data_IF_269433951432
#
_entry.id   IF_269433951432
#
_cell.length_a   1.000
_cell.length_b   1.000
_cell.length_c   1.000
_cell.angle_alpha   90.00
_cell.angle_beta   90.00
_cell.angle_gamma   90.00
#
_symmetry.space_group_name_H-M   'P 1'
#
loop_
_entity.id
_entity.type
_entity.pdbx_description
1 polymer ?
#
# COMPACT_ATOMS: atom_id res chain seq x y z
N UNK A 1 -32.07 -3.27 -1.23
CA UNK A 1 -30.55 -3.69 -1.93
C UNK A 1 -29.44 -2.70 -2.33
N UNK A 2 -28.23 -2.55 -1.62
CA UNK A 2 -27.27 -1.68 -1.70
C UNK A 2 -26.90 -1.41 -3.20
N UNK A 3 -26.66 -0.24 -3.48
CA UNK A 3 -26.59 0.22 -4.94
C UNK A 3 -25.38 -0.82 -5.54
N UNK A 4 -23.99 -0.87 -4.56
CA UNK A 4 -22.97 -1.68 -4.56
C UNK A 4 -23.26 -3.02 -4.33
N UNK A 5 -22.64 -3.87 -5.10
CA UNK A 5 -22.88 -5.42 -4.72
C UNK A 5 -21.76 -5.63 -3.86
N UNK A 6 -22.45 -6.49 -2.80
CA UNK A 6 -21.66 -6.55 -1.77
C UNK A 6 -20.42 -7.80 -2.51
N UNK A 7 -19.47 -7.78 -0.86
CA UNK A 7 -18.38 -9.02 -1.24
C UNK A 7 -19.10 -10.92 -1.78
N UNK A 8 -18.37 -10.91 -2.76
CA UNK A 8 -18.98 -12.65 -3.41
C UNK A 8 -20.23 -12.29 -4.51
N UNK A 9 -21.10 -11.46 -4.74
CA UNK A 9 -21.78 -10.66 -5.82
C UNK A 9 -21.42 -10.89 -6.58
N UNK A 10 -21.28 -11.25 -8.28
CA UNK A 10 -21.06 -11.48 -9.49
C UNK A 10 -22.09 -9.94 -9.74
N UNK A 11 -21.01 -9.39 -10.30
CA UNK A 11 -22.11 -8.20 -11.71
C UNK A 11 -21.31 -8.33 -13.06
N UNK A 12 -21.94 -7.54 -14.04
CA UNK A 12 -21.85 -7.52 -15.42
C UNK A 12 -20.51 -6.81 -15.63
N UNK A 13 -21.01 -5.32 -14.90
CA UNK A 13 -19.69 -4.18 -14.84
C UNK A 13 -19.08 -3.54 -13.78
N UNK A 14 -18.39 -3.61 -14.01
CA UNK A 14 -17.58 -2.55 -12.75
C UNK A 14 -17.78 -0.78 -12.98
N UNK A 15 -17.61 0.27 -11.79
CA UNK A 15 -16.85 1.13 -12.15
C UNK A 15 -16.20 1.87 -13.39
N UNK A 16 -16.11 2.60 -13.88
CA UNK A 16 -15.63 3.30 -14.88
C UNK A 16 -13.60 3.62 -14.00
N UNK A 17 -12.27 3.20 -14.36
CA UNK A 17 -11.07 4.21 -13.69
C UNK A 17 -11.73 5.33 -13.74
N UNK A 18 -11.37 6.52 -13.13
CA UNK A 18 -11.21 7.91 -13.23
C UNK A 18 -9.88 8.24 -13.70
N UNK A 19 -10.32 9.20 -14.23
CA UNK A 19 -8.84 9.50 -15.01
C UNK A 19 -7.22 10.04 -14.41
N UNK A 20 -8.09 10.58 -13.25
CA UNK A 20 -7.09 11.15 -11.97
C UNK A 20 -6.08 9.55 -11.20
N UNK A 21 -6.77 8.58 -11.48
CA UNK A 21 -6.34 6.96 -11.50
C UNK A 21 -5.63 6.59 -12.49
N UNK A 22 -5.89 6.97 -13.64
CA UNK A 22 -4.56 6.28 -14.68
C UNK A 22 -3.19 6.86 -14.46
N UNK A 23 -2.54 5.72 -14.83
CA UNK A 23 -1.12 6.37 -14.97
C UNK A 23 -0.98 6.12 -16.44
N UNK A 24 0.56 6.77 -17.07
CA UNK A 24 0.58 6.33 -17.87
C UNK A 24 1.28 4.93 -18.60
N UNK A 25 0.55 5.01 -20.33
CA UNK A 25 0.55 3.78 -20.60
C UNK A 25 2.20 3.10 -21.33
N UNK A 26 2.25 1.85 -20.68
CA UNK A 26 3.44 0.68 -20.79
C UNK A 26 3.48 0.03 -22.34
N UNK A 27 4.54 0.61 -22.99
CA UNK A 27 4.74 -0.48 -24.03
C UNK A 27 4.30 -1.92 -23.84
N UNK A 28 3.53 -2.15 -24.69
CA UNK A 28 3.29 -3.71 -24.78
C UNK A 28 4.13 -4.65 -24.72
N UNK A 29 5.35 -4.45 -25.53
CA UNK A 29 6.70 -5.52 -25.86
C UNK A 29 7.71 -5.10 -24.65
N UNK A 30 7.70 -3.97 -24.02
CA UNK A 30 8.53 -4.16 -23.05
C UNK A 30 7.69 -4.57 -21.58
N UNK A 31 6.71 -4.35 -21.34
CA UNK A 31 5.97 -4.62 -19.97
C UNK A 31 6.46 -3.83 -18.89
N UNK A 32 6.97 -2.66 -18.96
CA UNK A 32 7.39 -1.63 -18.18
C UNK A 32 7.92 -0.53 -18.72
N UNK A 33 7.45 0.99 -17.88
CA UNK A 33 8.35 1.49 -18.01
C UNK A 33 8.88 2.29 -16.76
N UNK A 34 9.90 3.46 -17.12
CA UNK A 34 11.07 3.78 -16.45
C UNK A 34 10.22 5.15 -16.58
N UNK A 35 10.37 6.12 -14.74
CA UNK A 35 10.22 7.22 -14.58
C UNK A 35 11.15 8.25 -14.24
N UNK A 36 12.26 9.06 -14.54
CA UNK A 36 13.32 10.03 -13.81
C UNK A 36 12.85 10.75 -12.66
N UNK A 37 12.99 10.65 -11.77
CA UNK A 37 12.50 11.29 -10.07
C UNK A 37 13.32 11.97 -10.13
N UNK A 38 14.87 12.18 -10.62
CA UNK A 38 15.64 13.57 -10.51
C UNK A 38 16.73 12.49 -10.29
N UNK A 39 17.79 13.56 -10.50
CA UNK A 39 19.20 13.66 -9.50
C UNK A 39 19.95 11.71 -9.31
N UNK A 40 19.48 11.09 -11.01
CA UNK A 40 19.64 9.73 -10.96
C UNK A 40 18.75 8.45 -9.78
N UNK A 41 17.68 9.28 -9.39
CA UNK A 41 16.73 8.38 -8.71
C UNK A 41 15.64 8.46 -10.14
N UNK A 42 15.14 6.62 -10.14
CA UNK A 42 13.90 6.45 -11.11
C UNK A 42 13.11 5.45 -10.52
N UNK A 43 11.96 5.45 -10.99
CA UNK A 43 10.77 4.58 -10.68
C UNK A 43 10.35 3.65 -11.83
N UNK A 44 10.70 2.56 -11.52
CA UNK A 44 10.02 1.52 -12.61
C UNK A 44 8.73 0.77 -12.25
N UNK A 45 7.62 0.64 -12.92
CA UNK A 45 6.42 0.21 -12.73
C UNK A 45 6.12 -0.57 -13.90
N UNK A 46 5.22 -1.63 -13.85
CA UNK A 46 4.73 -2.58 -14.68
C UNK A 46 3.00 -2.42 -14.85
N UNK A 47 2.76 -1.01 -14.24
CA UNK A 47 1.51 -0.08 -14.42
C UNK A 47 0.99 -1.03 -12.90
N UNK A 48 0.69 -1.84 -12.18
CA UNK A 48 0.60 -2.34 -10.77
C UNK A 48 1.29 -2.56 -9.82
N UNK A 49 2.80 -2.90 -9.83
CA UNK A 49 3.61 -2.40 -9.09
C UNK A 49 4.47 -1.56 -8.95
N UNK A 50 5.03 -0.80 -8.00
CA UNK A 50 6.34 0.21 -8.18
C UNK A 50 7.88 -0.61 -7.77
N UNK A 51 8.75 -0.27 -7.93
CA UNK A 51 9.95 -0.23 -7.53
C UNK A 51 10.77 0.96 -7.78
N UNK A 52 11.75 1.38 -6.96
CA UNK A 52 12.73 2.15 -7.10
C UNK A 52 14.15 1.75 -7.48
N UNK A 53 15.00 2.91 -8.24
CA UNK A 53 16.09 2.41 -8.24
C UNK A 53 17.10 3.59 -8.69
N UNK A 54 18.32 3.49 -7.72
CA UNK A 54 19.11 4.89 -7.53
C UNK A 54 20.62 4.74 -8.06
N UNK A 55 20.78 5.21 -9.13
CA UNK A 55 21.98 5.46 -9.92
C UNK A 55 23.07 6.76 -9.06
N UNK A 56 24.49 5.79 -8.66
CA UNK A 56 25.21 6.32 -8.07
C UNK A 56 26.36 6.10 -8.42
N UNK A 57 27.85 6.83 -8.33
CA UNK A 57 28.85 6.52 -9.09
C UNK A 57 29.41 5.55 -9.22
N UNK A 58 28.96 4.59 -8.33
CA UNK A 58 30.05 3.14 -8.26
C UNK A 58 28.75 1.73 -8.18
N UNK A 59 27.66 1.82 -8.76
CA UNK A 59 26.75 0.66 -8.26
C UNK A 59 25.34 1.46 -8.55
N UNK A 60 24.10 0.73 -8.17
CA UNK A 60 22.66 1.31 -7.98
C UNK A 60 21.96 0.47 -6.55
N UNK A 61 21.36 1.02 -6.04
CA UNK A 61 20.85 0.55 -5.10
C UNK A 61 19.39 0.56 -5.97
N UNK A 62 18.68 -0.54 -5.17
CA UNK A 62 17.03 -1.10 -5.83
C UNK A 62 16.40 -0.53 -4.37
N UNK A 63 14.85 -0.38 -4.49
CA UNK A 63 14.29 -0.61 -3.31
C UNK A 63 13.35 -1.52 -3.74
N UNK A 64 13.31 -2.28 -2.86
CA UNK A 64 12.05 -3.01 -3.48
C UNK A 64 12.13 -4.55 -5.00
N UNK A 65 11.76 -5.45 -5.06
CA UNK A 65 12.33 -6.64 -6.34
C UNK A 65 10.72 -7.17 -6.73
N UNK A 66 9.69 -6.71 -6.54
CA UNK A 66 8.45 -7.20 -6.93
C UNK A 66 8.82 -8.46 -8.75
N UNK A 67 7.84 -9.59 -7.60
CA UNK A 67 8.84 -10.79 -9.27
C UNK A 67 8.09 -10.21 -10.18
N UNK A 68 6.94 -9.87 -10.37
CA UNK A 68 6.51 -9.39 -11.82
C UNK A 68 7.45 -7.76 -12.90
N UNK A 69 8.20 -7.32 -11.95
CA UNK A 69 9.24 -6.34 -12.33
C UNK A 69 10.55 -6.94 -11.71
N UNK A 70 11.19 -8.03 -11.57
CA UNK A 70 12.23 -8.09 -11.33
C UNK A 70 12.53 -9.31 -12.03
N UNK A 71 11.50 -10.10 -12.99
CA UNK A 71 11.92 -10.12 -14.69
C UNK A 71 12.98 -9.11 -15.37
N UNK A 72 12.61 -7.97 -15.07
CA UNK A 72 12.32 -6.86 -16.69
C UNK A 72 13.76 -5.69 -15.73
N UNK A 73 14.13 -6.08 -14.23
CA UNK A 73 14.93 -5.43 -13.72
C UNK A 73 16.24 -5.32 -14.53
N UNK A 74 17.01 -6.11 -14.80
CA UNK A 74 18.69 -5.99 -15.65
C UNK A 74 18.16 -5.32 -16.65
N UNK A 75 16.97 -5.49 -17.76
CA UNK A 75 16.50 -4.99 -19.24
C UNK A 75 16.60 -3.34 -18.70
N UNK A 76 15.62 -3.17 -17.66
CA UNK A 76 15.26 -1.72 -17.45
C UNK A 76 16.96 -0.84 -16.77
N UNK A 77 17.67 -1.47 -16.12
CA UNK A 77 18.87 -0.98 -15.35
C UNK A 77 19.74 -0.67 -16.65
N UNK A 78 19.74 -1.54 -17.80
CA UNK A 78 20.81 -1.54 -18.64
C UNK A 78 20.62 -0.29 -19.97
N UNK A 79 18.77 -0.03 -19.74
CA UNK A 79 18.39 1.38 -20.34
C UNK A 79 18.83 2.64 -19.85
N UNK A 80 19.50 3.27 -18.40
CA UNK A 80 20.29 3.68 -17.82
C UNK A 80 21.68 3.90 -17.27
N UNK A 81 22.35 2.84 -17.31
CA UNK A 81 23.56 2.29 -16.82
C UNK A 81 23.86 1.01 -16.79
N UNK A 82 24.77 0.88 -16.63
CA UNK A 82 25.95 -0.25 -16.92
C UNK A 82 26.48 -0.82 -15.30
N UNK A 83 25.82 -0.01 -14.24
CA UNK A 83 26.91 0.12 -12.75
C UNK A 83 25.99 -0.86 -12.38
N UNK A 84 27.20 -2.33 -11.28
CA UNK A 84 26.58 -3.50 -10.59
C UNK A 84 25.53 -2.48 -9.92
N UNK A 85 24.25 -3.74 -9.64
CA UNK A 85 23.89 -3.59 -8.15
C UNK A 85 24.47 -4.07 -7.07
N UNK A 86 24.27 -3.03 -6.11
CA UNK A 86 25.41 -3.02 -4.72
C UNK A 86 24.60 -3.17 -3.74
N UNK A 87 23.41 -2.60 -3.57
CA UNK A 87 22.36 -2.92 -2.57
C UNK A 87 21.34 -2.69 -2.85
N UNK A 88 20.21 -3.81 -1.86
CA UNK A 88 18.80 -3.95 -1.77
C UNK A 88 18.20 -3.22 -0.67
N UNK A 89 17.08 -2.61 -0.84
CA UNK A 89 16.54 -1.95 0.39
C UNK A 89 14.92 -2.56 -0.34
N UNK A 90 14.69 -3.36 1.56
CA UNK A 90 13.08 -4.19 1.09
C UNK A 90 12.12 -2.93 2.53
N UNK A 91 11.37 -2.58 1.59
CA UNK A 91 10.45 -1.60 2.35
C UNK A 91 9.48 -2.18 3.47
N UNK A 92 9.24 -3.35 3.07
CA UNK A 92 8.50 -4.66 4.01
C UNK A 92 8.68 -6.09 3.84
N UNK A 93 8.08 -6.90 4.75
CA UNK A 93 8.24 -7.97 4.17
C UNK A 93 7.51 -8.86 3.05
N UNK A 94 6.38 -8.39 2.89
CA UNK A 94 6.02 -9.18 1.60
C UNK A 94 6.36 -9.31 0.57
N UNK A 95 5.58 -10.44 -0.08
CA UNK A 95 6.40 -11.34 -1.04
C UNK A 95 6.19 -10.80 -2.13
N UNK A 96 4.72 -10.11 -2.49
CA UNK A 96 4.40 -9.56 -3.71
C UNK A 96 5.62 -7.97 -3.95
N UNK A 97 6.18 -7.56 -2.85
CA UNK A 97 7.47 -6.94 -3.39
C UNK A 97 8.52 -7.34 -3.01
N UNK A 98 9.16 -7.92 -2.49
CA UNK A 98 10.21 -8.79 -2.25
C UNK A 98 11.08 -9.87 -2.59
N UNK A 99 9.90 -10.68 -3.44
CA UNK A 99 10.29 -12.36 -3.88
C UNK A 99 10.55 -12.42 -4.81
N UNK A 100 11.09 -10.99 -5.71
CA UNK A 100 11.99 -11.27 -6.61
C UNK A 100 13.03 -10.94 -6.32
N UNK A 101 13.76 -10.28 -5.15
CA UNK A 101 15.03 -10.14 -4.96
C UNK A 101 16.25 -11.11 -5.27
N UNK A 102 15.95 -12.57 -5.03
CA UNK A 102 16.78 -13.47 -5.17
C UNK A 102 17.41 -13.51 -7.18
N UNK A 103 16.76 -13.35 -7.68
CA UNK A 103 16.80 -12.73 -9.47
C UNK A 103 17.83 -11.86 -10.04
N UNK A 104 17.59 -10.95 -8.87
CA UNK A 104 18.70 -9.83 -9.16
C UNK A 104 20.31 -10.31 -9.24
N UNK A 105 20.38 -11.42 -8.72
CA UNK A 105 22.07 -11.84 -8.59
C UNK A 105 23.07 -11.16 -8.01
N UNK A 106 24.31 -11.21 -8.03
CA UNK A 106 24.87 -10.15 -8.04
C UNK A 106 25.72 -10.08 -6.24
N UNK A 107 24.86 -10.98 -5.55
CA UNK A 107 25.01 -10.97 -3.79
C UNK A 107 24.94 -9.11 -3.38
N UNK A 108 23.93 -8.46 -3.87
CA UNK A 108 24.03 -7.19 -3.41
C UNK A 108 23.79 -7.34 -1.45
N UNK A 109 24.07 -6.06 -0.88
CA UNK A 109 24.04 -5.36 0.51
C UNK A 109 22.22 -5.67 0.61
N UNK A 110 21.97 -6.34 0.90
CA UNK A 110 20.41 -6.15 1.59
C UNK A 110 20.18 -5.60 3.15
N UNK A 111 19.14 -4.52 2.93
CA UNK A 111 18.83 -3.60 3.87
C UNK A 111 17.35 -3.58 4.59
N UNK A 112 17.29 -3.60 5.76
CA UNK A 112 15.86 -3.56 6.03
C UNK A 112 15.71 -3.39 7.27
N UNK A 113 14.54 -3.53 7.96
CA UNK A 113 14.12 -3.19 9.71
C UNK A 113 14.20 -4.66 10.04
N UNK A 114 14.47 -4.56 11.50
CA UNK A 114 14.75 -5.43 12.45
C UNK A 114 13.36 -6.54 12.52
N UNK A 115 11.99 -5.84 12.71
CA UNK A 115 10.43 -6.60 12.38
C UNK A 115 10.87 -7.36 10.71
N UNK A 116 11.45 -6.60 9.68
CA UNK A 116 11.43 -7.37 8.04
C UNK A 116 12.27 -8.41 8.06
N UNK A 117 13.28 -8.59 9.08
CA UNK A 117 14.17 -9.54 9.41
C UNK A 117 13.58 -10.73 10.44
N UNK A 118 13.08 -10.77 11.17
CA UNK A 118 12.27 -11.39 11.71
C UNK A 118 10.45 -12.13 11.55
N UNK A 119 10.67 -11.42 10.68
CA UNK A 119 9.13 -12.23 9.72
C UNK A 119 9.81 -12.75 8.20
N UNK A 120 11.03 -12.76 7.70
CA UNK A 120 11.73 -13.20 6.75
C UNK A 120 12.82 -14.65 7.24
N UNK A 121 13.08 -14.74 8.69
CA UNK A 121 13.65 -15.76 9.60
C UNK A 121 12.51 -16.82 9.77
N UNK A 122 11.24 -16.66 10.13
CA UNK A 122 9.92 -16.86 10.31
C UNK A 122 9.41 -17.86 8.70
N UNK A 123 9.21 -16.80 7.76
CA UNK A 123 9.12 -17.32 6.67
C UNK A 123 9.90 -18.65 5.87
N UNK A 124 11.86 -18.42 6.04
CA UNK A 124 12.58 -19.45 5.93
C UNK A 124 12.22 -19.25 4.31
N UNK A 125 11.91 -18.22 3.32
CA UNK A 125 11.96 -18.45 1.90
C UNK A 125 13.17 -18.34 1.21
N UNK A 126 13.60 -19.00 0.23
CA UNK A 126 14.80 -18.92 -0.12
C UNK A 126 14.55 -17.98 -0.90
N UNK A 127 14.09 -17.58 -1.57
CA UNK A 127 13.76 -16.47 -2.73
C UNK A 127 13.59 -14.49 -2.06
N UNK A 128 13.59 -15.16 -1.00
CA UNK A 128 13.53 -13.45 0.17
C UNK A 128 15.12 -13.51 0.89
N UNK A 129 16.00 -13.30 0.44
CA UNK A 129 17.72 -13.35 1.08
C UNK A 129 16.81 -12.44 2.28
N UNK A 130 17.72 -12.83 3.43
CA UNK A 130 18.20 -12.51 4.88
C UNK A 130 18.45 -11.44 4.80
N UNK A 131 17.79 -9.76 5.45
CA UNK A 131 18.83 -8.63 5.36
C UNK A 131 19.65 -9.26 6.21
N UNK A 132 21.56 -8.40 5.28
CA UNK A 132 22.57 -8.38 5.56
C UNK A 132 22.83 -7.19 6.72
N UNK A 133 22.42 -6.27 6.47
CA UNK A 133 22.50 -4.80 7.38
C UNK A 133 20.68 -4.69 7.75
N UNK A 134 20.54 -4.66 8.95
CA UNK A 134 19.48 -4.11 9.87
C UNK A 134 19.57 -3.03 10.67
N UNK A 135 18.31 -2.30 10.92
CA UNK A 135 18.41 -1.27 11.72
C UNK A 135 17.01 -1.34 12.29
N UNK A 136 16.75 -0.42 13.44
CA UNK A 136 15.72 -0.24 14.70
C UNK A 136 14.85 1.10 14.06
N UNK A 137 15.32 2.06 14.53
CA UNK A 137 14.35 3.47 14.38
C UNK A 137 14.91 4.53 13.16
N UNK A 138 16.09 4.19 12.65
CA UNK A 138 16.55 5.11 11.55
C UNK A 138 18.64 4.54 11.06
N UNK A 139 18.20 4.51 9.49
CA UNK A 139 19.35 4.11 9.09
C UNK A 139 19.47 5.45 7.73
N UNK A 140 21.10 5.69 7.69
CA UNK A 140 21.02 6.43 6.54
C UNK A 140 21.87 5.75 5.28
N UNK A 141 21.89 5.47 4.30
CA UNK A 141 22.53 4.76 3.33
C UNK A 141 23.03 6.29 2.32
N UNK A 142 24.59 6.12 2.61
CA UNK A 142 25.20 6.86 1.84
C UNK A 142 25.95 5.99 0.76
N UNK A 143 25.05 6.21 -0.30
CA UNK A 143 26.13 6.03 -1.81
C UNK A 143 27.00 6.91 -2.62
N UNK A 144 28.02 6.82 -2.18
CA UNK A 144 28.82 8.12 -2.98
C UNK A 144 28.02 9.62 -2.76
N UNK A 145 27.50 10.13 -3.84
CA UNK A 145 27.47 11.61 -3.66
C UNK A 145 25.52 11.72 -3.53
N UNK A 146 24.82 10.29 -2.94
CA UNK A 146 23.86 10.00 -2.80
C UNK A 146 23.62 9.82 -1.42
N UNK A 147 22.31 10.40 -0.89
CA UNK A 147 21.95 9.43 0.18
C UNK A 147 19.82 9.26 -0.08
N UNK A 148 20.08 7.91 0.48
CA UNK A 148 18.49 7.51 1.12
C UNK A 148 18.28 7.65 2.78
N UNK A 149 17.16 7.93 3.41
CA UNK A 149 16.84 8.17 4.31
C UNK A 149 15.88 7.66 4.75
N UNK A 150 16.06 6.03 5.99
CA UNK A 150 15.27 4.87 6.00
C UNK A 150 15.04 5.21 7.62
N UNK A 151 13.40 5.61 7.58
CA UNK A 151 12.87 5.03 8.77
C UNK A 151 11.57 4.26 9.37
N UNK A 152 12.03 3.72 10.83
CA UNK A 152 10.96 2.61 10.83
C UNK A 152 9.92 3.79 12.03
N UNK A 153 8.38 3.88 11.51
CA UNK A 153 7.89 5.05 12.42
C UNK A 153 6.62 4.23 13.38
N UNK A 154 6.75 3.03 13.34
CA UNK A 154 5.90 2.29 14.13
C UNK A 154 5.02 1.18 13.11
N UNK A 155 3.95 0.31 13.94
CA UNK A 155 3.16 -0.22 13.30
C UNK A 155 2.24 0.27 12.64
N UNK A 156 1.75 0.08 11.16
CA UNK A 156 0.47 0.75 10.60
C UNK A 156 0.21 -0.86 9.65
N UNK A 157 0.76 -0.60 8.15
CA UNK A 157 0.61 -1.80 7.35
C UNK A 157 0.59 -2.88 8.12
N UNK A 158 2.65 -2.96 8.18
CA UNK A 158 2.76 -4.46 8.89
C UNK A 158 4.20 -3.89 10.12
N UNK A 159 4.39 -5.11 10.99
CA UNK A 159 5.64 -4.46 11.38
C UNK A 159 7.22 -4.51 10.39
N UNK A 160 7.58 -3.35 10.45
CA UNK A 160 8.50 -3.29 9.60
C UNK A 160 8.43 -2.80 7.99
N UNK A 161 7.13 -2.25 8.11
CA UNK A 161 6.88 -1.21 7.07
C UNK A 161 7.74 0.07 7.03
N UNK A 162 8.75 0.54 6.34
CA UNK A 162 9.35 2.05 6.28
C UNK A 162 8.99 3.03 5.48
N UNK A 163 9.38 4.19 5.93
CA UNK A 163 9.46 5.26 5.51
C UNK A 163 11.17 5.24 4.36
N UNK A 164 11.31 5.09 3.44
CA UNK A 164 12.57 5.79 2.16
C UNK A 164 12.41 6.71 2.09
N UNK A 165 12.76 8.01 1.96
CA UNK A 165 13.42 9.65 1.85
C UNK A 165 14.28 10.11 1.07
N UNK A 166 14.49 10.29 -0.03
CA UNK A 166 15.64 10.56 -0.77
C UNK A 166 15.34 12.32 -0.47
N UNK A 167 16.49 12.76 -0.05
CA UNK A 167 16.10 14.52 -0.25
C UNK A 167 16.93 14.55 -0.89
N UNK A 168 17.75 14.79 -1.65
CA UNK A 168 18.10 15.27 -3.54
C UNK A 168 16.89 15.29 -4.07
N UNK A 169 16.47 14.14 -4.00
CA UNK A 169 15.13 14.26 -5.00
C UNK A 169 13.60 14.86 -4.65
N UNK A 170 13.39 15.03 -3.56
CA UNK A 170 12.46 15.04 -2.39
C UNK A 170 11.61 14.36 -2.66
N UNK A 171 11.75 13.14 -2.83
CA UNK A 171 11.18 11.96 -3.28
C UNK A 171 10.75 10.90 -1.90
N UNK A 172 9.77 10.75 -1.63
CA UNK A 172 9.15 9.38 -0.37
C UNK A 172 8.40 8.55 -1.08
N UNK A 173 9.11 7.41 -0.97
CA UNK A 173 8.34 6.26 -0.79
C UNK A 173 7.88 5.65 0.42
N UNK A 174 6.58 5.34 0.43
CA UNK A 174 6.10 4.88 1.73
C UNK A 174 5.24 3.52 1.16
N UNK A 175 5.42 1.67 1.37
CA UNK A 175 4.73 0.98 0.26
C UNK A 175 3.66 0.57 1.09
N UNK A 176 2.46 0.13 0.47
CA UNK A 176 1.16 -0.13 0.88
C UNK A 176 0.33 0.87 1.94
N UNK A 177 0.36 2.24 1.59
CA UNK A 177 0.23 3.09 2.80
C UNK A 177 -0.93 4.27 2.04
N UNK A 178 -0.86 5.02 0.85
CA UNK A 178 -1.33 5.69 0.20
C UNK A 178 -1.54 4.84 -0.98
N UNK A 179 -2.34 5.05 -1.62
CA UNK A 179 -2.86 4.52 -3.57
C UNK A 179 -3.17 6.01 -3.86
N UNK A 180 -2.26 6.25 -4.63
CA UNK A 180 -2.87 7.78 -5.14
C UNK A 180 -3.98 7.15 -6.73
N UNK A 181 -5.20 8.34 -6.43
CA UNK A 181 -6.31 8.03 -7.04
C UNK A 181 -7.11 6.53 -6.82
N UNK A 182 -6.58 5.76 -5.89
CA UNK A 182 -7.58 4.66 -5.70
C UNK A 182 -8.19 4.37 -4.11
N UNK A 183 -8.83 3.44 -4.43
CA UNK A 183 -9.32 3.23 -3.01
C UNK A 183 -7.75 2.34 -2.66
N UNK A 184 -7.54 2.12 -1.37
CA UNK A 184 -6.77 1.48 -1.03
C UNK A 184 -6.87 -0.15 -0.85
N UNK A 185 -5.80 -1.15 -1.19
CA UNK A 185 -6.37 -2.21 -1.22
C UNK A 185 -7.25 -3.17 -0.01
N UNK A 186 -8.03 -4.33 -0.29
CA UNK A 186 -8.93 -4.47 0.82
C UNK A 186 -7.91 -4.59 2.03
N UNK A 187 -9.39 -3.80 3.06
CA UNK A 187 -9.38 -3.48 4.29
C UNK A 187 -8.21 -2.67 4.66
N UNK A 188 -7.70 -1.74 4.15
CA UNK A 188 -6.79 -0.71 4.25
C UNK A 188 -4.82 -1.65 4.18
N UNK A 189 -5.16 -2.17 2.94
CA UNK A 189 -3.64 -3.05 2.56
C UNK A 189 -3.64 -4.52 2.86
N UNK A 190 -4.65 -4.57 3.67
CA UNK A 190 -4.43 -5.93 5.34
C UNK A 190 -3.86 -5.25 6.12
N UNK A 191 -4.06 -3.92 6.48
CA UNK A 191 -3.05 -2.92 8.10
C UNK A 191 -3.52 -4.18 9.18
N UNK A 192 -2.35 -4.52 9.81
CA UNK A 192 -2.17 -5.04 11.02
C UNK A 192 -2.55 -4.27 11.96
N UNK A 193 -3.07 -2.62 11.63
CA UNK A 193 -2.81 -1.53 12.92
C UNK A 193 -3.77 -0.28 12.31
N UNK A 194 -4.95 -0.31 12.38
CA UNK A 194 -5.80 0.52 11.49
C UNK A 194 -5.93 1.56 11.94
N UNK A 195 -5.57 1.93 13.48
CA UNK A 195 -5.83 3.54 14.20
C UNK A 195 -3.87 3.82 13.74
N UNK A 196 -2.82 2.86 13.36
CA UNK A 196 -1.48 3.27 12.81
C UNK A 196 -1.32 3.72 11.63
N UNK A 197 -2.36 3.05 10.44
CA UNK A 197 -2.42 3.11 9.42
C UNK A 197 -2.88 4.45 9.01
N UNK A 198 -4.01 4.72 9.34
CA UNK A 198 -4.57 6.36 9.86
C UNK A 198 -3.40 7.72 10.37
N UNK A 199 -3.27 7.32 11.12
CA UNK A 199 -1.60 8.03 11.76
C UNK A 199 -0.63 8.12 10.80
N UNK A 200 -0.08 7.14 10.26
CA UNK A 200 0.45 7.52 9.11
C UNK A 200 0.16 7.98 7.76
N UNK A 201 -0.54 8.14 7.24
CA UNK A 201 -1.52 8.68 6.56
C UNK A 201 -1.33 9.79 6.60
N UNK A 202 -1.66 10.35 7.95
CA UNK A 202 -1.88 11.74 8.16
C UNK A 202 -0.29 12.30 8.53
N UNK A 203 0.45 11.50 8.74
CA UNK A 203 1.83 11.85 9.07
C UNK A 203 2.53 12.19 7.63
N UNK A 204 2.16 11.27 6.62
CA UNK A 204 2.68 11.40 5.05
C UNK A 204 2.39 12.97 4.88
N UNK A 205 0.95 13.05 4.76
CA UNK A 205 0.04 14.43 4.64
C UNK A 205 1.30 15.61 5.09
N UNK A 206 1.72 15.57 6.31
CA UNK A 206 2.58 16.65 6.44
C UNK A 206 4.13 16.77 6.47
N UNK A 207 4.69 16.26 5.61
CA UNK A 207 6.14 16.05 5.51
C UNK A 207 6.43 16.73 4.37
N UNK A 208 7.29 17.55 4.08
CA UNK A 208 8.08 18.25 3.01
C UNK A 208 8.81 17.11 1.97
N UNK A 209 7.52 16.92 0.93
CA UNK A 209 8.02 15.70 -0.28
C UNK A 209 7.35 16.13 -1.06
N UNK A 210 8.16 16.15 -2.64
CA UNK A 210 7.30 16.59 -3.86
C UNK A 210 6.47 15.21 -4.61
N UNK A 211 7.36 13.97 -4.27
CA UNK A 211 6.91 12.80 -5.58
C UNK A 211 6.68 11.84 -3.88
N UNK A 212 5.56 10.83 -4.31
CA UNK A 212 5.72 9.90 -3.17
C UNK A 212 5.47 8.93 -4.69
N UNK A 213 6.17 7.94 -3.51
CA UNK A 213 6.42 6.46 -4.66
C UNK A 213 5.74 5.31 -3.52
N UNK A 214 4.80 4.87 -4.46
CA UNK A 214 3.42 3.86 -3.26
C UNK A 214 3.73 2.34 -3.21
N UNK A 215 4.34 2.16 -4.13
CA UNK A 215 4.84 0.49 -4.29
C UNK A 215 3.67 -0.05 -5.26
N UNK A 216 2.56 0.28 -5.06
CA UNK A 216 1.40 -0.09 -5.93
C UNK A 216 0.53 1.14 -6.70
N UNK A 217 0.21 0.91 -7.82
CA UNK A 217 -1.33 1.53 -8.91
C UNK A 217 -0.04 2.05 -9.98
N UNK A 218 -0.35 2.69 -10.85
CA UNK A 218 0.59 3.42 -12.47
C UNK A 218 0.64 4.25 -12.47
N UNK A 219 0.60 4.99 -11.55
CA UNK A 219 1.66 6.28 -11.56
C UNK A 219 1.85 6.91 -9.61
N UNK A 220 2.74 7.54 -9.81
CA UNK A 220 3.39 8.51 -8.57
C UNK A 220 2.39 9.20 -7.88
N UNK A 221 2.54 9.58 -6.48
CA UNK A 221 1.48 10.30 -6.07
C UNK A 221 1.93 11.82 -5.48
N UNK A 222 0.86 12.60 -5.24
CA UNK A 222 1.22 13.86 -4.77
C UNK A 222 0.48 14.62 -3.48
N UNK A 223 0.82 15.35 -3.31
CA UNK A 223 -0.22 15.74 -1.84
C UNK A 223 -2.00 15.70 -1.56
N UNK A 224 -2.16 15.96 -3.17
CA UNK A 224 -3.88 15.84 -3.60
C UNK A 224 -4.02 14.87 -3.17
N UNK A 225 -3.60 13.47 -3.47
CA UNK A 225 -3.85 12.08 -3.38
C UNK A 225 -3.75 11.85 -2.23
N UNK A 226 -2.74 12.20 -1.42
CA UNK A 226 -2.81 11.57 0.26
C UNK A 226 -3.92 12.38 0.76
N UNK A 227 -3.97 13.53 1.02
CA UNK A 227 -5.38 14.19 1.23
C UNK A 227 -6.83 14.03 0.88
N UNK A 228 -7.26 12.84 -0.74
CA UNK A 228 -8.10 12.78 -1.33
C UNK A 228 -8.28 11.52 0.02
N UNK A 229 -7.52 10.95 -0.08
CA UNK A 229 -7.20 9.29 0.73
C UNK A 229 -7.60 9.36 2.59
N UNK A 230 -7.67 10.86 2.92
CA UNK A 230 -7.67 11.29 4.04
C UNK A 230 -8.64 11.63 4.36
N UNK A 231 -9.55 12.45 3.47
CA UNK A 231 -10.95 12.49 3.59
C UNK A 231 -11.59 11.37 3.06
N UNK A 232 -11.05 10.50 2.20
CA UNK A 232 -12.22 9.27 2.45
C UNK A 232 -12.10 8.53 3.81
N UNK A 233 -10.87 8.16 3.95
CA UNK A 233 -10.47 7.95 5.26
C UNK A 233 -11.60 8.23 6.74
N UNK A 234 -11.62 9.33 6.67
CA UNK A 234 -12.03 10.23 7.56
C UNK A 234 -13.61 10.45 7.68
N UNK A 235 -14.52 10.21 6.14
CA UNK A 235 -15.72 10.32 6.26
C UNK A 235 -16.63 8.52 6.08
N UNK A 236 -15.22 7.70 5.95
CA UNK A 236 -15.62 6.43 6.53
C UNK A 236 -15.73 5.66 8.14
N UNK A 237 -14.57 6.46 9.05
CA UNK A 237 -14.19 6.65 10.13
C UNK A 237 -15.80 6.98 10.39
N UNK A 238 -16.34 8.35 10.03
CA UNK A 238 -17.61 9.25 10.75
C UNK A 238 -18.74 8.41 10.34
N UNK A 239 -18.83 7.83 9.02
CA UNK A 239 -20.24 7.36 8.52
C UNK A 239 -20.04 5.75 9.84
N UNK A 240 -18.92 5.09 9.55
CA UNK A 240 -19.19 3.74 10.75
C UNK A 240 -19.06 3.98 11.69
N UNK A 241 -18.98 5.28 12.74
CA UNK A 241 -19.49 5.65 14.23
C UNK A 241 -20.74 6.05 13.76
N UNK A 242 -21.10 6.66 13.04
CA UNK A 242 -22.68 7.24 12.99
C UNK A 242 -23.27 5.74 12.93
N UNK A 243 -23.26 4.79 12.11
CA UNK A 243 -24.03 3.37 11.89
C UNK A 243 -24.06 2.20 13.30
N UNK A 244 -22.56 2.31 14.05
CA UNK A 244 -22.67 1.55 14.68
C UNK A 244 -23.41 2.36 15.96
N UNK A 245 -23.64 3.47 15.82
CA UNK A 245 -24.66 4.07 17.56
C UNK A 245 -25.85 3.88 16.67
N UNK A 246 -26.44 4.07 15.65
CA UNK A 246 -28.04 3.97 15.28
C UNK A 246 -28.17 2.22 14.94
N UNK A 247 -27.55 1.28 14.76
CA UNK A 247 -27.68 -0.20 14.47
C UNK A 247 -27.98 -0.89 15.92
N UNK A 248 -28.79 -1.74 16.08
CA UNK A 248 -28.90 -3.05 17.09
C UNK A 248 -28.86 -4.31 17.07
N UNK A 249 -28.03 -4.87 17.47
CA UNK A 249 -27.93 -6.12 17.80
C UNK A 249 -29.61 -7.18 17.37
N UNK A 250 -29.46 -7.78 17.04
CA UNK A 250 -31.03 -8.91 17.04
C UNK A 250 -31.97 -8.52 16.27
N UNK A 251 -32.04 -7.00 15.45
CA UNK A 251 -32.88 -6.52 14.58
C UNK A 251 -33.05 -7.14 13.60
N UNK A 252 -33.59 -7.69 12.85
CA UNK A 252 -34.06 -8.16 11.47
C UNK A 252 -33.38 -9.83 10.95
N UNK A 253 -33.22 -10.67 12.12
CA UNK A 253 -32.82 -11.88 12.27
C UNK A 253 -34.03 -12.86 12.57
N UNK A 254 -34.10 -14.01 11.58
CA UNK A 254 -35.57 -14.91 11.65
C UNK A 254 -35.19 -15.27 13.61
N UNK A 255 -36.91 -15.43 13.43
CA UNK A 255 -36.91 -15.95 14.78
C UNK A 255 -36.52 -17.39 15.45
N UNK A 256 -36.57 -18.09 14.23
CA UNK A 256 -35.77 -19.45 14.04
C UNK A 256 -34.25 -19.51 14.46
N UNK A 257 -33.42 -18.25 14.47
CA UNK A 257 -32.43 -18.34 14.23
C UNK A 257 -32.07 -17.35 15.69
N UNK A 258 -32.98 -17.52 16.88
CA UNK A 258 -32.85 -16.68 17.92
C UNK A 258 -31.77 -17.18 18.89
N UNK A 259 -31.54 -18.14 18.95
CA UNK A 259 -30.75 -19.19 19.45
C UNK A 259 -28.94 -19.77 19.15
N UNK A 260 -28.69 -18.95 17.87
CA UNK A 260 -27.63 -18.94 17.29
C UNK A 260 -27.29 -17.48 17.81
N UNK A 261 -26.40 -16.91 18.50
CA UNK A 261 -25.43 -15.72 18.95
C UNK A 261 -24.87 -15.39 17.65
N UNK A 262 -24.45 -15.77 16.97
CA UNK A 262 -23.32 -15.88 15.61
C UNK A 262 -24.13 -14.89 14.87
N UNK A 263 -25.23 -15.54 14.42
CA UNK A 263 -26.49 -15.14 13.42
C UNK A 263 -26.50 -13.92 14.11
N UNK A 264 -27.21 -12.88 14.80
CA UNK A 264 -27.17 -12.00 15.86
C UNK A 264 -25.97 -10.98 15.75
N UNK A 265 -24.91 -11.49 15.44
CA UNK A 265 -23.60 -10.63 15.55
C UNK A 265 -23.06 -10.61 13.93
N UNK A 266 -23.02 -11.38 13.18
CA UNK A 266 -23.11 -11.04 11.99
C UNK A 266 -24.07 -10.20 11.25
N UNK A 267 -25.15 -10.47 11.06
CA UNK A 267 -26.41 -9.85 10.96
C UNK A 267 -26.16 -8.26 11.07
N UNK A 268 -25.99 -8.15 12.30
CA UNK A 268 -25.42 -6.87 13.17
C UNK A 268 -24.58 -5.75 11.90
N UNK A 269 -23.26 -6.53 12.47
CA UNK A 269 -22.14 -6.24 11.48
C UNK A 269 -22.86 -6.09 9.74
N UNK A 270 -23.52 -6.41 8.83
CA UNK A 270 -23.72 -6.79 7.84
C UNK A 270 -24.37 -5.07 7.67
N UNK A 271 -25.46 -5.15 8.35
CA UNK A 271 -26.38 -3.72 8.77
C UNK A 271 -25.69 -2.51 8.81
N UNK A 272 -24.59 -2.52 9.55
CA UNK A 272 -23.58 -1.61 9.82
C UNK A 272 -22.93 -0.90 8.86
N UNK A 273 -22.55 -2.43 7.87
CA UNK A 273 -21.70 -1.99 6.67
C UNK A 273 -22.53 -1.65 5.57
N UNK A 274 -23.77 -2.48 4.93
CA UNK A 274 -24.68 -1.79 4.56
C UNK A 274 -25.19 -0.19 4.52
N UNK A 275 -25.19 0.07 5.85
CA UNK A 275 -25.41 1.59 5.70
C UNK A 275 -24.07 2.51 5.49
N UNK A 276 -22.88 2.17 5.80
CA UNK A 276 -21.55 3.00 5.80
C UNK A 276 -21.91 3.04 4.02
N UNK A 277 -21.90 1.84 3.50
CA UNK A 277 -21.56 1.92 1.79
C UNK A 277 -22.73 2.61 1.36
N UNK A 278 -24.06 2.78 1.85
CA UNK A 278 -25.33 3.23 1.28
C UNK A 278 -24.94 4.73 1.59
N UNK A 279 -23.99 5.29 2.79
CA UNK A 279 -23.84 6.29 3.26
C UNK A 279 -22.75 7.58 2.17
N UNK A 280 -21.34 6.80 2.28
CA UNK A 280 -20.33 6.67 1.09
C UNK A 280 -21.00 7.15 -0.19
N UNK A 281 -21.56 5.84 -0.74
CA UNK A 281 -21.77 6.06 -2.04
C UNK A 281 -21.92 7.22 -2.98
N UNK A 282 -22.66 8.33 -2.45
CA UNK A 282 -23.56 9.33 -3.60
C UNK A 282 -21.95 10.12 -3.68
N UNK A 283 -20.75 10.31 -2.73
CA UNK A 283 -20.12 11.28 -2.16
C UNK A 283 -18.64 10.56 -3.22
N UNK A 284 -18.40 8.96 -2.83
CA UNK A 284 -17.12 8.68 -3.14
C UNK A 284 -17.13 7.87 -4.45
N UNK A 285 -17.84 7.28 -4.88
CA UNK A 285 -18.18 6.19 -5.94
C UNK A 285 -17.48 6.73 -7.48
N UNK A 286 -17.07 8.14 -7.69
CA UNK A 286 -16.56 8.47 -8.71
C UNK A 286 -15.17 9.05 -8.68
N UNK A 287 -15.06 9.25 -7.17
CA UNK A 287 -13.70 10.14 -6.89
C UNK A 287 -12.24 9.10 -6.86
N UNK A 288 -12.99 7.99 -5.98
CA UNK A 288 -11.31 6.65 -6.55
C UNK A 288 -11.58 5.40 -7.38
N UNK A 289 -10.77 5.41 -8.04
CA UNK A 289 -10.96 3.91 -8.60
C UNK A 289 -11.37 2.68 -8.34
N UNK A 290 -11.78 1.82 -8.06
CA UNK A 290 -12.52 0.49 -7.33
C UNK A 290 -12.82 0.52 -6.44
N UNK A 291 -13.13 1.69 -6.35
CA UNK A 291 -15.00 2.26 -5.14
C UNK A 291 -15.61 0.90 -4.93
N UNK A 292 -16.30 0.85 -5.85
CA UNK A 292 -17.21 -0.33 -6.29
C UNK A 292 -16.44 -2.08 -5.98
N UNK A 293 -15.57 -1.92 -6.09
CA UNK A 293 -14.05 -3.11 -5.69
C UNK A 293 -14.67 -3.49 -4.29
N UNK A 294 -14.02 -2.44 -3.46
CA UNK A 294 -13.13 -2.28 -2.06
C UNK A 294 -14.01 -1.86 -1.03
N UNK A 295 -15.08 -1.13 -1.15
CA UNK A 295 -15.69 -0.30 -0.30
C UNK A 295 -16.12 -0.72 0.74
N UNK A 296 -16.84 -2.54 0.56
CA UNK A 296 -17.20 -3.51 1.12
C UNK A 296 -16.23 -3.76 2.76
N UNK A 297 -15.33 -3.94 1.94
CA UNK A 297 -13.91 -4.44 2.55
C UNK A 297 -13.40 -2.90 3.46
N UNK A 298 -13.74 -2.33 2.85
CA UNK A 298 -12.63 -0.63 3.95
C UNK A 298 -13.94 -0.28 5.06
N UNK A 299 -15.29 -0.69 4.86
CA UNK A 299 -16.30 -0.29 5.59
C UNK A 299 -16.32 -1.65 6.95
N UNK A 300 -16.25 -3.19 6.31
CA UNK A 300 -16.02 -3.70 7.05
C UNK A 300 -15.03 -3.72 8.10
N UNK A 301 -13.44 -3.64 7.53
CA UNK A 301 -12.84 -3.23 8.41
C UNK A 301 -12.74 -1.88 9.59
N UNK A 302 -12.94 -1.09 9.01
CA UNK A 302 -13.37 0.18 9.72
C UNK A 302 -14.40 -0.17 10.73
N UNK A 303 -15.78 -0.75 10.91
CA UNK A 303 -16.23 -1.25 11.56
C UNK A 303 -15.56 -1.98 12.65
N UNK A 304 -15.13 -2.96 12.09
CA UNK A 304 -14.33 -4.02 13.80
C UNK A 304 -13.52 -3.03 14.29
N UNK A 305 -12.63 -2.33 13.78
CA UNK A 305 -11.82 -1.75 13.97
C UNK A 305 -12.35 -0.74 15.18
N UNK A 306 -13.28 0.24 14.50
CA UNK A 306 -13.99 1.11 15.64
C UNK A 306 -14.70 0.40 16.92
N UNK A 307 -15.25 -0.84 17.01
CA UNK A 307 -15.72 -1.92 17.49
C UNK A 307 -15.23 -2.04 18.84
N UNK A 308 -13.98 -2.29 18.19
CA UNK A 308 -12.69 -3.34 19.14
C UNK A 308 -11.65 -2.24 19.79
N UNK A 309 -11.34 -1.65 19.16
CA UNK A 309 -9.91 -0.29 19.31
C UNK A 309 -9.90 0.63 19.72
N UNK A 310 -11.53 1.59 19.75
CA UNK A 310 -12.19 2.68 19.73
C UNK A 310 -13.62 2.89 20.58
N UNK A 311 -13.98 2.21 21.53
CA UNK A 311 -14.86 2.62 22.32
C UNK A 311 -14.89 3.85 23.65
#
# INVERSE_FOLDING_TARGET
>A
MPEIAPIGVRIGKHFDVPESAKGPAIDPAKGYRIQELGKGLYMITDNAYQSMFLVYESGVVIVDAPPSLAQFMEKALAEVTDKPVTHIIYSHSHIDHIGGARQLGGHPKVIAHEETKRLLLRAKDPDRPVPSVVFKDKYKLKAGSQTLELSYRGNAHEPGNIFIYAPAQKTLMVVDVVFPGWMPWRRFALAQDIPGYFAQVEEINKLDWDILVSGHVARTGTHADVALQLEFMNDLRNATRQALKETRPGIGIDESDSGNPWVIFDNYIDRVVIQVVNTLTLKWSQKLAAYDVYIWDQAYAMEQSLRIDEE
#
